data_IF_857098929991
#
_entry.id   IF_857098929991
#
_cell.length_a   1.000
_cell.length_b   1.000
_cell.length_c   1.000
_cell.angle_alpha   90.00
_cell.angle_beta   90.00
_cell.angle_gamma   90.00
#
_symmetry.space_group_name_H-M   'P 1'
#
loop_
_entity.id
_entity.type
_entity.pdbx_description
1 polymer ?
#
# COMPACT_ATOMS: atom_id res chain seq x y z
N UNK A 1 -34.04 -13.28 -65.29
CA UNK A 1 -32.73 -12.00 -64.85
C UNK A 1 -33.26 -11.19 -63.76
N UNK A 2 -34.06 -11.43 -63.17
CA UNK A 2 -34.75 -10.51 -61.82
C UNK A 2 -34.36 -10.84 -60.92
N UNK A 3 -34.55 -12.59 -61.12
CA UNK A 3 -34.23 -13.27 -59.13
C UNK A 3 -32.94 -13.52 -59.09
N UNK A 4 -32.10 -13.68 -59.70
CA UNK A 4 -30.43 -13.87 -59.54
C UNK A 4 -29.53 -12.59 -58.78
N UNK A 5 -30.15 -11.43 -59.13
CA UNK A 5 -29.73 -10.10 -58.55
C UNK A 5 -30.44 -9.39 -57.59
N UNK A 6 -31.26 -10.47 -56.61
CA UNK A 6 -32.00 -10.35 -55.14
C UNK A 6 -30.92 -11.57 -54.59
N UNK A 7 -30.45 -12.86 -54.61
CA UNK A 7 -29.26 -13.17 -54.42
C UNK A 7 -27.87 -12.99 -54.30
N UNK A 8 -27.51 -11.71 -54.95
CA UNK A 8 -26.39 -11.63 -54.78
C UNK A 8 -26.00 -10.04 -53.56
N UNK A 9 -27.60 -9.55 -53.37
CA UNK A 9 -27.43 -8.24 -52.40
C UNK A 9 -27.29 -8.73 -50.89
N UNK A 10 -28.26 -10.21 -51.27
CA UNK A 10 -28.40 -10.53 -49.74
C UNK A 10 -26.93 -11.23 -49.28
N UNK A 11 -25.74 -11.26 -50.29
CA UNK A 11 -24.41 -11.97 -49.92
C UNK A 11 -23.12 -10.99 -49.23
N UNK A 12 -23.75 -9.80 -49.24
CA UNK A 12 -22.44 -8.81 -49.23
C UNK A 12 -23.26 -8.19 -48.14
N UNK A 13 -24.08 -8.23 -47.10
CA UNK A 13 -24.47 -8.15 -45.63
C UNK A 13 -23.70 -8.77 -44.57
N UNK A 14 -23.59 -9.70 -44.97
CA UNK A 14 -23.01 -10.84 -44.11
C UNK A 14 -21.05 -10.42 -44.03
N UNK A 15 -20.37 -9.41 -44.51
CA UNK A 15 -19.64 -9.37 -43.72
C UNK A 15 -19.43 -7.58 -42.92
N UNK A 16 -20.05 -7.58 -42.14
CA UNK A 16 -19.90 -6.81 -41.02
C UNK A 16 -19.30 -7.40 -39.70
N UNK A 17 -18.09 -7.32 -40.00
CA UNK A 17 -16.68 -7.77 -39.56
C UNK A 17 -17.34 -7.40 -37.94
N UNK A 18 -17.11 -8.53 -37.59
CA UNK A 18 -17.41 -8.18 -35.38
C UNK A 18 -16.59 -7.16 -35.52
N UNK A 19 -17.11 -6.36 -34.43
CA UNK A 19 -16.23 -5.29 -34.20
C UNK A 19 -15.24 -6.03 -33.03
N UNK A 20 -13.92 -5.65 -33.88
CA UNK A 20 -12.59 -6.36 -32.93
C UNK A 20 -13.00 -5.96 -31.60
N UNK A 21 -13.42 -6.73 -30.44
CA UNK A 21 -13.77 -6.30 -28.71
C UNK A 21 -12.25 -5.89 -28.66
N UNK A 22 -11.88 -4.56 -28.58
CA UNK A 22 -10.57 -4.28 -28.56
C UNK A 22 -10.31 -4.06 -26.76
N UNK A 23 -9.21 -5.12 -27.46
CA UNK A 23 -9.00 -5.62 -26.12
C UNK A 23 -8.35 -4.81 -24.95
N UNK A 24 -8.62 -5.54 -23.94
CA UNK A 24 -8.95 -4.63 -22.25
C UNK A 24 -7.15 -4.59 -22.00
N UNK A 25 -6.41 -3.38 -21.72
CA UNK A 25 -7.14 -2.05 -21.86
C UNK A 25 -7.59 -1.03 -22.96
N UNK A 26 -8.59 -0.82 -23.35
CA UNK A 26 -9.00 -0.22 -24.76
C UNK A 26 -8.69 1.84 -24.29
N UNK A 27 -8.60 2.22 -23.17
CA UNK A 27 -8.54 3.79 -23.05
C UNK A 27 -8.13 3.77 -21.77
N UNK A 28 -7.45 5.44 -21.54
CA UNK A 28 -6.36 5.26 -20.34
C UNK A 28 -6.74 4.88 -19.13
N UNK A 29 -5.87 4.35 -18.13
CA UNK A 29 -6.17 3.71 -17.13
C UNK A 29 -5.61 5.06 -16.03
N UNK A 30 -6.72 5.20 -15.46
CA UNK A 30 -6.47 5.90 -14.21
C UNK A 30 -6.16 5.22 -12.50
N UNK A 31 -5.19 5.64 -12.47
CA UNK A 31 -4.65 4.88 -11.00
C UNK A 31 -4.91 5.19 -10.00
N UNK A 32 -5.91 5.63 -9.27
CA UNK A 32 -5.96 6.51 -7.74
C UNK A 32 -5.18 5.72 -6.96
N UNK A 33 -4.52 6.49 -6.42
CA UNK A 33 -3.72 6.00 -5.14
C UNK A 33 -3.81 6.99 -3.71
N UNK A 34 -4.10 6.34 -2.68
CA UNK A 34 -4.55 6.39 -1.02
C UNK A 34 -3.63 7.72 -0.40
N UNK A 35 -2.41 7.90 -1.21
CA UNK A 35 -1.45 9.06 -0.62
C UNK A 35 -0.89 9.99 -1.10
N UNK A 36 -0.32 10.60 -0.56
CA UNK A 36 0.64 12.08 -1.23
C UNK A 36 1.50 11.59 -2.32
N UNK A 37 1.86 12.62 -3.40
CA UNK A 37 3.12 12.08 -3.82
C UNK A 37 4.48 11.76 -3.40
N UNK A 38 5.17 11.07 -3.87
CA UNK A 38 6.54 10.72 -2.96
C UNK A 38 6.56 9.49 -1.93
N UNK A 39 5.21 9.00 -1.36
CA UNK A 39 4.64 7.86 -0.52
C UNK A 39 4.86 6.83 -1.36
N UNK A 40 4.68 5.63 -0.40
CA UNK A 40 4.99 4.17 -0.69
C UNK A 40 3.69 3.83 -2.03
N UNK A 41 2.60 4.42 -2.04
CA UNK A 41 1.52 4.22 -2.51
C UNK A 41 1.75 4.73 -4.28
N UNK A 42 2.23 5.71 -3.82
CA UNK A 42 3.04 6.86 -5.17
C UNK A 42 4.16 6.05 -6.01
N UNK A 43 5.35 5.60 -5.33
CA UNK A 43 6.51 5.52 -5.56
C UNK A 43 6.13 4.33 -6.70
N UNK A 44 5.53 3.16 -5.48
CA UNK A 44 5.91 1.74 -6.32
C UNK A 44 3.93 1.65 -7.11
N UNK A 45 3.28 2.81 -7.29
CA UNK A 45 1.97 2.69 -8.11
C UNK A 45 2.16 3.10 -9.13
N UNK A 46 3.66 4.22 -9.24
CA UNK A 46 3.90 4.56 -10.50
C UNK A 46 4.81 3.93 -11.42
N UNK A 47 5.84 3.31 -10.90
CA UNK A 47 6.49 1.66 -10.87
C UNK A 47 5.76 1.00 -12.04
N UNK A 48 4.74 0.56 -11.54
CA UNK A 48 3.63 -0.15 -12.21
C UNK A 48 2.71 0.10 -12.94
N UNK A 49 2.35 1.11 -13.20
CA UNK A 49 1.61 2.56 -13.96
C UNK A 49 2.61 2.76 -15.15
N UNK A 50 3.93 2.79 -15.68
CA UNK A 50 4.99 2.73 -16.24
C UNK A 50 4.66 1.11 -16.83
N UNK A 51 5.00 0.19 -16.49
CA UNK A 51 4.94 -1.15 -16.69
C UNK A 51 4.02 -1.27 -17.37
N UNK A 52 2.79 -0.84 -16.91
CA UNK A 52 1.62 -1.13 -17.82
C UNK A 52 1.04 -0.46 -19.03
N UNK A 53 1.52 0.84 -19.06
CA UNK A 53 1.70 1.72 -20.06
C UNK A 53 2.38 1.32 -21.16
N UNK A 54 3.62 0.65 -20.84
CA UNK A 54 4.73 -0.11 -21.96
C UNK A 54 4.22 -1.40 -22.61
N UNK A 55 3.43 -1.99 -21.48
CA UNK A 55 2.95 -3.57 -21.93
C UNK A 55 1.89 -3.56 -22.64
N UNK A 56 0.80 -2.50 -22.69
CA UNK A 56 -0.06 -2.43 -23.23
C UNK A 56 -0.24 -1.13 -24.31
N UNK A 57 0.69 -0.26 -24.33
CA UNK A 57 0.23 0.68 -25.13
C UNK A 57 -0.62 1.77 -24.78
N UNK A 58 -0.99 1.65 -23.48
CA UNK A 58 -2.16 2.18 -22.99
C UNK A 58 -1.72 3.59 -22.25
N UNK A 59 -2.07 4.92 -22.20
CA UNK A 59 -1.88 5.83 -20.77
C UNK A 59 -2.34 5.35 -19.33
N UNK A 60 -1.55 5.14 -18.45
CA UNK A 60 -1.72 5.27 -17.56
C UNK A 60 -1.08 6.20 -16.27
N UNK A 61 -2.11 7.18 -15.66
CA UNK A 61 -2.25 8.52 -15.15
C UNK A 61 -2.56 7.94 -13.57
N UNK A 62 -1.55 8.43 -12.45
CA UNK A 62 -1.19 8.08 -11.40
C UNK A 62 -2.16 9.46 -10.65
N UNK A 63 -2.85 9.40 -10.13
CA UNK A 63 -3.74 10.51 -9.45
C UNK A 63 -3.86 10.33 -8.11
N UNK A 64 -3.00 10.94 -6.93
CA UNK A 64 -3.07 11.04 -5.65
C UNK A 64 -4.09 11.46 -5.13
N UNK A 65 -4.87 10.84 -4.30
CA UNK A 65 -6.59 11.02 -2.99
C UNK A 65 -5.40 10.87 -1.97
N UNK A 66 -5.34 11.50 -1.37
CA UNK A 66 -4.47 11.33 -0.05
C UNK A 66 -6.14 11.72 1.32
N UNK A 67 -6.19 10.68 2.33
CA UNK A 67 -7.04 11.28 3.18
C UNK A 67 -8.05 9.76 3.68
N UNK A 68 -8.65 10.19 4.94
CA UNK A 68 -8.91 9.34 5.57
C UNK A 68 -8.63 7.72 5.65
N UNK A 69 -7.34 7.80 6.05
CA UNK A 69 -6.50 6.19 5.77
C UNK A 69 -6.84 5.56 4.37
N UNK A 70 -7.35 6.00 3.40
CA UNK A 70 -7.62 6.05 1.81
C UNK A 70 -8.56 6.01 1.65
N UNK A 71 -9.50 6.24 2.39
CA UNK A 71 -11.36 5.88 2.15
C UNK A 71 -11.97 6.60 0.81
N UNK A 72 -11.15 7.79 0.93
CA UNK A 72 -11.43 8.97 0.07
C UNK A 72 -11.43 8.52 -1.34
N UNK A 73 -10.17 8.08 -1.49
CA UNK A 73 -9.41 7.42 -2.87
C UNK A 73 -10.57 5.92 -3.37
N UNK A 74 -10.63 5.48 -2.23
CA UNK A 74 -11.64 4.15 -2.44
C UNK A 74 -13.08 4.62 -2.88
N UNK A 75 -13.31 5.63 -2.29
CA UNK A 75 -14.87 6.23 -2.77
C UNK A 75 -15.04 6.65 -4.36
N UNK A 76 -14.05 7.50 -4.83
CA UNK A 76 -13.74 7.82 -6.19
C UNK A 76 -13.98 6.00 -6.89
N UNK A 77 -12.86 5.48 -6.96
CA UNK A 77 -12.94 4.36 -6.95
C UNK A 77 -14.26 3.14 -7.57
N UNK A 78 -14.98 3.17 -6.57
CA UNK A 78 -16.39 2.85 -6.44
C UNK A 78 -17.25 3.62 -7.21
N UNK A 79 -17.45 4.83 -7.52
CA UNK A 79 -18.25 5.98 -7.77
C UNK A 79 -17.70 5.82 -9.36
N UNK A 80 -16.75 5.52 -10.29
CA UNK A 80 -16.45 5.20 -11.55
C UNK A 80 -17.20 4.31 -12.51
N UNK A 81 -16.82 3.92 -13.33
CA UNK A 81 -17.57 3.02 -14.53
C UNK A 81 -16.55 1.50 -14.05
N UNK A 82 -17.28 0.36 -14.03
CA UNK A 82 -16.89 -0.75 -13.32
C UNK A 82 -16.50 -1.46 -14.42
N UNK A 83 -15.44 -0.80 -15.46
CA UNK A 83 -14.44 -1.17 -16.89
C UNK A 83 -13.73 -1.74 -16.38
N UNK A 84 -12.69 -1.80 -14.78
CA UNK A 84 -11.09 -1.76 -14.91
C UNK A 84 -10.52 -0.65 -15.65
N UNK A 85 -10.76 0.27 -16.09
CA UNK A 85 -10.12 1.45 -16.15
C UNK A 85 -9.19 2.39 -15.22
N UNK A 86 -10.24 2.27 -14.32
CA UNK A 86 -10.18 3.15 -12.47
C UNK A 86 -9.45 2.23 -11.87
N UNK A 87 -8.46 1.89 -11.16
CA UNK A 87 -7.44 1.27 -10.41
C UNK A 87 -7.24 2.08 -8.98
N UNK A 88 -7.49 1.38 -7.66
CA UNK A 88 -7.32 1.90 -6.51
C UNK A 88 -5.76 1.01 -6.16
N UNK A 89 -4.41 2.04 -5.84
CA UNK A 89 -3.20 1.25 -5.42
C UNK A 89 -3.56 1.69 -3.60
N UNK A 90 -3.41 0.85 -3.06
CA UNK A 90 -3.34 1.01 -1.55
C UNK A 90 -2.48 0.50 -1.21
N UNK A 91 -2.51 0.35 0.25
CA UNK A 91 -1.69 -0.18 1.48
C UNK A 91 -2.63 -1.16 2.51
N UNK A 92 -1.72 -1.95 3.29
CA UNK A 92 -2.36 -2.09 4.25
C UNK A 92 -3.86 -1.69 4.99
N UNK A 93 -3.79 -0.33 4.36
CA UNK A 93 -4.99 0.71 5.08
C UNK A 93 -6.54 -0.23 4.58
N UNK A 94 -5.97 -0.58 3.66
CA UNK A 94 -7.21 -1.92 2.96
C UNK A 94 -8.38 -2.57 3.79
N UNK A 95 -7.15 -3.35 4.83
CA UNK A 95 -7.49 -3.83 6.09
C UNK A 95 -8.16 -3.53 7.32
N UNK A 96 -7.46 -2.46 7.43
CA UNK A 96 -7.48 -1.33 8.72
C UNK A 96 -8.84 -0.58 8.96
N UNK A 97 -9.06 0.42 7.44
CA UNK A 97 -10.32 1.33 7.35
C UNK A 97 -11.65 0.68 8.00
N UNK A 98 -12.08 -0.24 7.35
CA UNK A 98 -13.19 -0.94 8.09
C UNK A 98 -13.38 -0.71 9.77
N UNK A 99 -11.90 -1.56 10.58
CA UNK A 99 -12.65 -1.08 11.86
C UNK A 99 -12.23 0.12 12.49
N UNK A 100 -11.61 1.05 11.87
CA UNK A 100 -11.60 2.56 12.30
C UNK A 100 -12.26 3.55 11.76
N UNK A 101 -13.15 3.50 10.96
CA UNK A 101 -13.94 4.32 10.34
C UNK A 101 -15.54 3.53 9.82
N UNK A 102 -16.14 3.69 10.45
CA UNK A 102 -17.01 2.67 10.65
C UNK A 102 -18.47 3.42 10.32
N UNK A 103 -18.65 4.51 9.75
CA UNK A 103 -19.15 5.27 8.87
C UNK A 103 -19.47 5.60 7.79
N UNK A 104 -18.59 4.59 6.90
CA UNK A 104 -18.25 4.53 5.57
C UNK A 104 -19.58 3.97 4.83
N UNK A 105 -19.46 4.59 3.83
CA UNK A 105 -21.10 3.83 2.68
C UNK A 105 -20.49 3.25 2.02
N UNK A 106 -19.20 2.24 2.06
CA UNK A 106 -19.42 0.97 1.56
C UNK A 106 -18.41 0.48 2.25
N UNK A 107 -17.91 -0.77 1.42
CA UNK A 107 -17.43 -1.55 2.51
C UNK A 107 -15.81 -2.28 1.41
N UNK A 108 -15.25 -1.75 2.33
CA UNK A 108 -13.56 -2.17 1.69
C UNK A 108 -13.32 -3.75 1.35
N UNK A 109 -13.34 -4.43 1.82
CA UNK A 109 -13.17 -5.86 1.83
C UNK A 109 -14.26 -6.33 1.07
N UNK A 110 -15.49 -6.07 0.87
CA UNK A 110 -16.80 -6.46 -0.20
C UNK A 110 -17.06 -5.75 -1.20
N UNK A 111 -16.67 -4.83 -1.42
CA UNK A 111 -16.46 -4.07 -2.55
C UNK A 111 -15.18 -4.02 -3.58
N UNK A 112 -14.58 -4.40 -3.18
CA UNK A 112 -13.34 -4.51 -3.87
C UNK A 112 -12.57 -5.83 -4.32
N UNK A 113 -12.07 -5.86 -5.41
CA UNK A 113 -11.57 -7.21 -6.12
C UNK A 113 -9.93 -6.79 -5.95
N UNK A 114 -9.49 -7.78 -5.47
CA UNK A 114 -7.64 -7.84 -5.18
C UNK A 114 -7.22 -7.77 -6.74
N UNK A 115 -6.78 -6.91 -7.35
CA UNK A 115 -6.01 -7.21 -8.87
C UNK A 115 -4.70 -8.15 -8.62
N UNK A 116 -4.03 -7.50 -7.60
CA UNK A 116 -2.16 -8.20 -7.64
C UNK A 116 -1.69 -7.25 -6.80
N UNK A 117 -0.91 -8.24 -5.77
CA UNK A 117 -0.12 -7.31 -4.33
C UNK A 117 1.34 -6.71 -5.28
N UNK A 118 1.94 -6.08 -5.17
CA UNK A 118 3.26 -5.18 -5.74
C UNK A 118 4.23 -5.28 -5.33
N UNK A 119 4.30 -5.29 -3.85
CA UNK A 119 5.30 -5.08 -2.89
C UNK A 119 5.25 -5.30 -1.44
N UNK A 120 5.69 -5.65 -0.60
CA UNK A 120 6.48 -6.09 0.75
C UNK A 120 7.41 -5.95 1.07
N UNK A 121 7.51 -4.65 2.13
CA UNK A 121 8.48 -3.90 2.73
C UNK A 121 8.25 -3.57 4.11
N UNK A 122 9.73 -3.91 4.78
CA UNK A 122 10.04 -3.61 6.23
C UNK A 122 9.55 -2.04 6.72
N UNK A 123 8.93 -2.31 8.08
CA UNK A 123 8.96 -0.74 8.72
C UNK A 123 10.14 -0.86 9.45
N UNK A 124 10.95 0.66 9.29
CA UNK A 124 11.29 0.82 10.33
C UNK A 124 11.48 1.79 11.58
N UNK A 125 11.87 2.18 12.82
CA UNK A 125 11.47 2.51 13.34
C UNK A 125 12.88 3.40 13.56
N UNK A 126 12.77 5.01 13.43
CA UNK A 126 13.23 5.97 13.71
C UNK A 126 13.12 7.37 14.18
N UNK A 127 14.16 7.73 14.98
CA UNK A 127 14.17 8.85 15.92
C UNK A 127 15.19 9.98 14.83
N UNK A 128 14.56 11.15 15.55
CA UNK A 128 15.90 12.37 14.90
C UNK A 128 17.42 12.07 15.37
N UNK A 129 17.97 12.46 14.44
CA UNK A 129 19.93 11.86 14.46
C UNK A 129 20.07 12.30 15.85
N UNK A 130 19.82 14.26 16.45
CA UNK A 130 20.28 14.42 18.18
C UNK A 130 19.66 13.58 19.03
N UNK A 131 18.65 12.51 18.69
CA UNK A 131 17.58 11.77 19.78
C UNK A 131 19.13 11.08 20.59
N UNK A 132 18.48 11.15 22.02
CA UNK A 132 19.25 10.41 23.01
C UNK A 132 19.37 8.81 23.45
N UNK A 133 18.49 8.38 22.40
CA UNK A 133 18.33 7.14 22.47
C UNK A 133 19.12 6.59 21.36
N UNK A 134 19.90 5.89 21.28
CA UNK A 134 20.48 4.74 20.79
C UNK A 134 20.37 3.67 19.95
N UNK A 135 19.23 3.21 20.76
CA UNK A 135 18.45 1.99 20.49
C UNK A 135 17.39 1.75 21.05
N UNK A 136 16.69 0.83 20.81
CA UNK A 136 15.59 0.54 21.31
C UNK A 136 15.33 0.36 22.52
N UNK A 137 16.31 -0.25 23.36
CA UNK A 137 15.77 -0.21 24.82
C UNK A 137 15.85 1.06 25.32
N UNK A 138 16.76 1.44 24.62
CA UNK A 138 17.15 3.23 25.41
C UNK A 138 15.38 4.03 24.88
N UNK A 139 15.02 3.78 24.11
CA UNK A 139 13.84 4.73 23.95
C UNK A 139 12.69 4.24 24.52
N UNK A 140 12.54 2.28 24.75
CA UNK A 140 11.24 2.14 25.59
C UNK A 140 11.81 2.39 27.02
N UNK A 141 12.82 2.36 27.70
CA UNK A 141 13.19 2.80 29.33
C UNK A 141 13.13 4.54 28.88
N UNK A 142 12.54 5.54 28.17
CA UNK A 142 12.66 6.56 28.32
C UNK A 142 11.37 6.51 28.02
N UNK A 143 10.26 5.94 27.73
CA UNK A 143 9.12 5.98 27.38
C UNK A 143 7.94 5.51 28.96
N UNK A 144 9.06 4.32 29.01
CA UNK A 144 8.78 3.59 30.58
C UNK A 144 8.82 4.82 32.01
N UNK A 145 9.67 5.44 31.95
CA UNK A 145 9.90 6.79 32.62
C UNK A 145 9.07 7.98 32.99
N UNK A 146 8.48 8.10 31.76
CA UNK A 146 7.50 9.33 31.50
C UNK A 146 6.14 8.89 30.68
N UNK A 147 5.29 7.85 31.05
CA UNK A 147 4.21 7.50 29.85
C UNK A 147 3.21 8.16 29.54
N UNK A 148 2.72 8.30 28.10
CA UNK A 148 2.78 9.57 27.21
C UNK A 148 3.28 10.58 26.79
N UNK A 149 4.34 10.67 27.69
CA UNK A 149 5.14 11.85 27.05
C UNK A 149 5.92 11.92 26.13
N UNK A 150 6.37 10.70 25.07
CA UNK A 150 6.49 10.75 23.86
C UNK A 150 5.45 10.98 23.31
N UNK A 151 5.60 11.33 21.81
CA UNK A 151 5.12 11.48 20.36
C UNK A 151 5.55 11.02 19.04
N UNK A 152 4.98 9.88 18.75
CA UNK A 152 5.08 9.54 17.38
C UNK A 152 4.03 9.78 16.22
N UNK A 153 4.69 9.69 14.72
CA UNK A 153 4.51 10.04 13.84
C UNK A 153 3.89 8.99 13.00
N UNK A 154 2.37 9.54 12.36
CA UNK A 154 2.19 7.98 11.31
C UNK A 154 1.84 8.74 9.92
N UNK A 155 1.20 8.13 9.10
CA UNK A 155 0.57 8.47 7.54
C UNK A 155 -0.83 8.90 8.50
N UNK A 156 -1.45 8.64 9.55
CA UNK A 156 -2.68 9.09 9.47
C UNK A 156 -3.66 8.10 10.17
N UNK A 157 -4.50 8.25 11.02
CA UNK A 157 -5.37 6.78 11.76
C UNK A 157 -5.81 5.69 10.44
N UNK A 158 -5.86 4.88 10.89
CA UNK A 158 -6.57 3.44 10.00
C UNK A 158 -5.30 3.41 8.67
N UNK A 159 -3.89 3.32 9.33
CA UNK A 159 -2.81 3.27 7.86
C UNK A 159 -2.10 2.58 8.47
N UNK A 160 -1.41 1.83 7.57
CA UNK A 160 -0.26 0.41 8.12
C UNK A 160 0.97 1.32 9.58
N UNK A 161 1.01 2.51 8.73
CA UNK A 161 1.70 3.12 9.78
C UNK A 161 1.78 3.34 11.10
N UNK A 162 0.24 3.52 11.33
CA UNK A 162 -0.64 3.54 12.60
C UNK A 162 -0.29 2.04 13.21
N UNK A 163 -0.88 0.84 12.16
CA UNK A 163 -0.92 -0.15 13.00
C UNK A 163 0.64 -0.62 13.51
N UNK A 164 1.44 -0.13 12.55
CA UNK A 164 3.69 -0.69 13.05
C UNK A 164 3.89 -0.07 14.32
N UNK A 165 2.85 1.69 14.63
CA UNK A 165 3.34 1.66 16.03
C UNK A 165 2.23 1.28 16.99
N UNK A 166 0.84 1.14 16.78
CA UNK A 166 0.41 0.17 17.68
C UNK A 166 0.79 -1.45 17.51
N UNK A 167 1.55 -2.14 16.95
CA UNK A 167 1.94 -3.53 17.53
C UNK A 167 3.49 -2.95 18.50
N UNK A 168 4.29 -2.08 17.98
CA UNK A 168 5.36 -1.98 18.83
C UNK A 168 5.18 -1.28 19.89
N UNK A 169 4.41 -0.15 20.40
CA UNK A 169 3.92 0.00 22.04
C UNK A 169 3.13 -1.16 22.53
N UNK A 170 2.12 -1.82 22.24
CA UNK A 170 1.63 -3.18 22.52
C UNK A 170 2.87 -3.51 23.15
N UNK A 171 3.66 -4.56 22.26
CA UNK A 171 4.69 -5.32 22.83
C UNK A 171 5.57 -4.75 23.21
N UNK A 172 6.12 -3.51 23.83
CA UNK A 172 6.70 -2.73 24.31
C UNK A 172 5.99 -2.23 26.01
N UNK A 173 4.88 -2.83 25.70
CA UNK A 173 4.54 -1.73 27.25
C UNK A 173 4.41 -0.82 27.45
N UNK A 174 4.39 0.40 26.04
CA UNK A 174 4.80 1.49 26.25
C UNK A 174 3.68 2.68 26.16
N UNK A 175 3.68 3.76 26.57
CA UNK A 175 2.48 4.31 26.12
C UNK A 175 2.74 5.99 25.23
N UNK A 176 2.49 6.51 24.54
CA UNK A 176 2.99 7.61 23.48
C UNK A 176 1.75 8.17 22.92
N UNK A 177 1.80 9.12 22.09
CA UNK A 177 0.98 10.50 21.82
C UNK A 177 1.26 10.46 20.40
N UNK A 178 0.08 10.03 19.50
CA UNK A 178 -0.10 9.50 17.70
C UNK A 178 -0.48 11.50 17.61
N UNK A 179 1.60 11.95 16.14
CA UNK A 179 0.56 12.87 15.52
C UNK A 179 0.29 12.13 14.27
N UNK A 180 -0.73 12.26 13.70
CA UNK A 180 -1.34 11.99 12.17
C UNK A 180 -0.69 13.15 11.15
N UNK A 181 -0.44 12.57 10.02
CA UNK A 181 0.04 13.45 9.09
C UNK A 181 -0.85 12.98 7.76
N UNK A 182 -0.68 13.38 6.28
CA UNK A 182 -1.56 13.02 5.79
C UNK A 182 -0.74 11.38 4.73
N UNK A 183 0.95 11.43 4.60
CA UNK A 183 1.20 10.39 4.89
C UNK A 183 2.68 10.51 5.13
N UNK A 184 3.44 9.20 4.85
CA UNK A 184 4.74 9.22 5.86
C UNK A 184 5.35 10.41 5.42
N UNK A 185 5.90 10.90 4.31
CA UNK A 185 7.13 11.69 4.49
C UNK A 185 7.21 13.37 4.96
N UNK A 186 5.53 13.33 5.16
CA UNK A 186 5.19 14.56 6.10
C UNK A 186 5.81 14.44 7.39
N UNK A 187 5.45 13.03 8.21
CA UNK A 187 5.81 12.64 9.17
C UNK A 187 7.29 12.62 9.45
N UNK A 188 8.03 12.05 8.17
CA UNK A 188 9.37 11.84 8.12
C UNK A 188 10.30 13.16 8.70
N UNK A 189 9.53 14.22 7.79
CA UNK A 189 10.14 15.67 7.98
C UNK A 189 9.64 16.21 9.18
N UNK A 190 8.85 16.02 9.77
CA UNK A 190 9.06 16.33 11.67
C UNK A 190 9.67 15.78 12.31
N UNK A 191 9.97 14.25 12.27
CA UNK A 191 11.19 13.22 12.86
C UNK A 191 12.67 14.20 12.61
N UNK A 192 12.58 14.44 11.23
CA UNK A 192 13.92 14.88 11.15
C UNK A 192 14.39 16.52 11.90
N UNK A 193 13.24 17.19 11.90
CA UNK A 193 13.34 18.33 12.63
C UNK A 193 13.34 18.10 14.09
N UNK A 194 12.83 17.27 14.50
CA UNK A 194 13.00 16.98 16.15
C UNK A 194 11.40 17.23 16.62
N UNK A 195 10.28 17.99 15.87
CA UNK A 195 9.04 18.15 16.35
C UNK A 195 8.51 16.94 16.82
N UNK A 196 8.63 15.66 16.72
CA UNK A 196 7.94 14.36 16.43
C UNK A 196 9.56 13.43 17.44
N UNK A 197 8.95 12.59 18.58
CA UNK A 197 10.11 11.80 19.01
C UNK A 197 10.12 10.52 18.40
N UNK A 198 9.85 10.08 17.49
CA UNK A 198 9.80 8.74 16.85
C UNK A 198 8.54 8.29 15.59
N UNK A 199 9.22 7.76 14.82
CA UNK A 199 8.17 7.29 14.26
C UNK A 199 8.77 5.66 12.91
N UNK A 200 7.65 4.64 13.30
CA UNK A 200 7.53 3.94 11.96
C UNK A 200 6.87 4.59 10.49
N UNK A 201 8.15 4.14 10.10
CA UNK A 201 7.83 4.22 8.65
C UNK A 201 8.71 3.21 7.53
N UNK A 202 7.83 2.90 6.58
CA UNK A 202 8.53 1.93 5.45
C UNK A 202 9.88 2.54 5.26
N UNK A 203 10.11 1.42 4.71
CA UNK A 203 12.24 1.27 4.48
C UNK A 203 11.76 2.32 3.17
N UNK A 204 11.16 2.25 2.30
CA UNK A 204 11.50 3.03 0.85
C UNK A 204 11.11 4.50 1.48
N UNK A 205 10.70 4.93 2.56
CA UNK A 205 10.62 6.71 2.93
C UNK A 205 11.69 6.87 3.20
N UNK A 206 12.22 5.95 4.28
CA UNK A 206 13.12 6.85 5.26
C UNK A 206 14.72 6.13 4.98
N UNK A 207 15.02 5.32 4.29
CA UNK A 207 16.08 4.48 3.44
C UNK A 207 17.34 5.27 3.36
N UNK A 208 17.23 6.69 2.45
CA UNK A 208 18.62 7.36 1.79
C UNK A 208 18.05 8.24 3.07
N UNK A 209 17.43 8.86 4.00
CA UNK A 209 17.39 9.59 5.23
C UNK A 209 18.22 8.78 6.46
N UNK A 210 17.97 7.83 6.80
CA UNK A 210 18.96 6.77 7.02
C UNK A 210 20.29 6.67 6.72
N UNK A 211 21.07 6.57 5.67
CA UNK A 211 22.18 6.44 5.00
C UNK A 211 22.73 7.58 4.98
N UNK A 212 22.13 8.87 4.93
CA UNK A 212 22.32 9.92 4.99
C UNK A 212 22.68 11.25 6.48
N UNK A 213 22.54 9.58 7.38
CA UNK A 213 22.20 10.23 9.20
C UNK A 213 21.62 11.31 9.45
N UNK A 214 19.80 11.74 8.69
CA UNK A 214 19.66 12.83 8.76
C UNK A 214 18.26 12.22 9.74
N UNK A 215 18.44 10.99 9.95
CA UNK A 215 17.27 10.42 10.79
C UNK A 215 18.36 9.11 11.56
N UNK A 216 17.98 8.91 12.93
CA UNK A 216 18.73 7.14 13.22
C UNK A 216 17.94 6.30 13.33
N UNK A 217 18.15 4.90 12.53
CA UNK A 217 17.27 3.41 12.65
C UNK A 217 17.26 3.05 14.18
N UNK A 218 16.62 2.56 14.88
CA UNK A 218 16.73 2.06 15.80
C UNK A 218 16.46 0.37 16.03
N UNK A 219 15.70 -0.03 14.92
CA UNK A 219 15.11 -1.68 14.69
C UNK A 219 14.44 -1.75 13.54
N UNK A 220 14.03 -2.74 13.11
CA UNK A 220 13.28 -2.88 11.80
C UNK A 220 12.00 -3.90 12.07
N UNK A 221 11.16 -3.60 11.77
CA UNK A 221 9.91 -4.40 12.05
C UNK A 221 9.94 -5.41 10.83
N UNK A 222 10.46 -6.90 11.02
CA UNK A 222 10.33 -7.55 9.97
C UNK A 222 10.99 -8.72 10.53
N UNK A 223 10.65 -10.03 9.81
CA UNK A 223 11.23 -11.43 10.27
C UNK A 223 12.39 -11.81 10.09
N UNK A 224 13.27 -10.67 9.43
CA UNK A 224 14.82 -11.19 9.18
C UNK A 224 15.23 -9.77 8.58
N UNK A 225 16.82 -9.15 8.98
CA UNK A 225 17.41 -8.33 8.54
C UNK A 225 17.37 -7.67 7.20
N UNK A 226 17.27 -7.02 6.52
CA UNK A 226 17.04 -6.23 5.58
C UNK A 226 18.75 -5.81 4.62
N UNK A 227 19.10 -6.55 3.48
CA UNK A 227 20.33 -6.25 2.96
C UNK A 227 20.41 -4.72 2.78
N UNK A 228 19.57 -3.80 2.73
CA UNK A 228 20.21 -2.45 2.72
C UNK A 228 20.26 -1.53 4.25
N UNK A 229 20.49 -2.17 5.22
CA UNK A 229 20.93 -2.44 6.30
C UNK A 229 20.89 -3.35 7.17
N UNK A 230 21.77 -3.96 6.94
CA UNK A 230 22.27 -5.44 7.48
C UNK A 230 22.81 -5.39 8.55
N UNK A 231 23.35 -4.07 9.57
CA UNK A 231 23.38 -3.89 11.05
C UNK A 231 22.60 -3.45 12.07
N UNK A 232 21.53 -2.78 11.12
CA UNK A 232 20.36 -2.97 11.99
C UNK A 232 19.38 -4.01 12.56
N UNK A 233 19.01 -4.28 14.06
CA UNK A 233 18.45 -5.77 14.30
C UNK A 233 17.00 -5.36 14.27
N UNK A 234 16.01 -6.33 14.32
CA UNK A 234 14.91 -6.76 13.96
C UNK A 234 14.11 -6.69 15.74
N UNK A 235 13.12 -5.76 15.34
CA UNK A 235 12.38 -6.38 16.62
C UNK A 235 12.14 -7.44 17.41
N UNK A 236 12.48 -8.38 16.99
CA UNK A 236 12.63 -9.65 17.72
C UNK A 236 13.67 -9.79 18.27
N UNK A 237 15.09 -9.69 17.65
CA UNK A 237 16.52 -9.46 17.71
C UNK A 237 16.77 -8.47 18.83
N UNK A 238 15.70 -7.51 19.37
CA UNK A 238 15.63 -6.91 20.35
C UNK A 238 14.94 -6.94 21.56
N UNK A 239 14.23 -8.32 21.37
CA UNK A 239 13.80 -8.66 22.22
C UNK A 239 12.02 -8.51 22.44
N UNK A 240 11.64 -7.98 21.44
CA UNK A 240 10.02 -7.65 20.89
C UNK A 240 9.65 -8.24 20.06
N UNK A 241 8.88 -9.83 20.62
CA UNK A 241 8.01 -10.45 19.63
C UNK A 241 6.48 -9.72 19.69
N UNK A 242 6.40 -10.16 18.24
CA UNK A 242 5.18 -9.66 17.82
C UNK A 242 4.89 -8.27 17.43
N UNK A 243 6.06 -7.55 17.40
CA UNK A 243 6.03 -5.97 17.81
C UNK A 243 5.39 -4.94 16.07
N UNK A 244 5.62 -6.22 14.92
CA UNK A 244 5.88 -5.55 13.75
C UNK A 244 4.47 -5.98 12.91
N UNK A 245 3.72 -5.37 12.06
CA UNK A 245 2.50 -4.98 11.33
C UNK A 245 3.14 -5.50 9.90
N UNK A 246 2.83 -6.28 9.18
CA UNK A 246 3.08 -6.09 7.40
C UNK A 246 2.44 -4.93 7.25
N UNK A 247 3.67 -4.09 6.11
CA UNK A 247 3.32 -3.33 5.30
C UNK A 247 3.34 -3.56 3.61
N UNK A 248 2.49 -3.20 2.95
CA UNK A 248 2.13 -4.20 1.43
C UNK A 248 1.69 -2.91 0.64
N UNK A 249 2.25 -3.39 -0.40
CA UNK A 249 1.19 -2.55 -1.30
C UNK A 249 0.50 -3.26 -2.23
N UNK A 250 -0.87 -2.93 -2.66
CA UNK A 250 -1.68 -3.45 -4.06
C UNK A 250 -2.47 -3.10 -4.74
N UNK A 251 -2.64 -4.13 -5.64
CA UNK A 251 -3.86 -2.67 -6.80
C UNK A 251 -5.24 -3.73 -6.28
N UNK A 252 -6.18 -3.26 -6.71
CA UNK A 252 -7.28 -3.65 -6.07
C UNK A 252 -8.72 -2.40 -7.65
N UNK A 253 -9.87 -2.79 -7.64
CA UNK A 253 -10.80 -2.44 -8.52
C UNK A 253 -12.02 -2.81 -8.13
N UNK A 254 -12.85 -1.91 -8.09
CA UNK A 254 -14.43 -2.30 -8.02
C UNK A 254 -14.56 -4.16 -8.06
N UNK A 255 -15.25 -4.62 -7.16
CA UNK A 255 -15.72 -6.06 -7.55
C UNK A 255 -16.85 -6.37 -8.30
N UNK A 256 -17.32 -5.17 -9.13
CA UNK A 256 -18.40 -5.37 -10.06
C UNK A 256 -17.88 -5.15 -11.80
N UNK A 257 -16.68 -5.19 -11.44
CA UNK A 257 -15.27 -5.07 -13.10
C UNK A 257 -15.54 -6.55 -13.29
N UNK A 258 -15.35 -6.90 -14.36
CA UNK A 258 -15.61 -7.82 -15.11
C UNK A 258 -14.63 -8.75 -15.22
N UNK A 259 -14.66 -9.63 -14.75
CA UNK A 259 -13.32 -11.14 -14.28
C UNK A 259 -12.13 -11.06 -15.45
N UNK A 260 -12.80 -10.98 -16.24
CA UNK A 260 -11.60 -10.57 -17.46
C UNK A 260 -10.64 -9.74 -17.37
N UNK A 261 -11.37 -8.61 -17.37
CA UNK A 261 -10.45 -7.25 -17.00
C UNK A 261 -9.42 -6.98 -15.79
N UNK A 262 -9.97 -8.12 -14.71
CA UNK A 262 -9.34 -8.40 -13.27
C UNK A 262 -7.85 -9.34 -14.13
N UNK A 263 -8.37 -10.43 -14.59
CA UNK A 263 -7.52 -11.10 -15.00
C UNK A 263 -6.31 -10.53 -15.75
N UNK A 264 -6.70 -9.71 -16.74
CA UNK A 264 -5.74 -9.30 -17.89
C UNK A 264 -4.85 -8.15 -16.94
N UNK A 265 -5.06 -7.43 -16.04
CA UNK A 265 -4.42 -6.52 -15.47
C UNK A 265 -3.68 -7.40 -14.30
N UNK A 266 -4.25 -8.60 -13.49
CA UNK A 266 -3.30 -9.23 -12.90
C UNK A 266 -1.99 -9.85 -13.40
N UNK A 267 -1.93 -10.35 -14.56
CA UNK A 267 -1.40 -10.78 -15.83
C UNK A 267 -0.24 -9.85 -16.18
N UNK A 268 -0.91 -8.39 -16.23
CA UNK A 268 0.50 -7.75 -17.05
C UNK A 268 1.04 -7.41 -15.79
N UNK A 269 0.42 -6.68 -14.50
CA UNK A 269 1.04 -6.47 -12.88
C UNK A 269 2.33 -7.41 -12.43
N UNK A 270 1.68 -8.53 -12.83
CA UNK A 270 2.25 -9.76 -11.92
C UNK A 270 3.75 -10.22 -13.28
N UNK A 271 3.52 -10.10 -14.18
CA UNK A 271 4.27 -10.56 -14.96
C UNK A 271 5.46 -8.65 -14.43
N UNK A 272 4.97 -7.72 -14.39
CA UNK A 272 5.63 -6.31 -14.46
C UNK A 272 6.47 -6.75 -12.95
N UNK A 273 6.13 -7.06 -12.44
CA UNK A 273 6.86 -7.62 -10.79
C UNK A 273 7.90 -7.90 -10.22
N UNK A 274 7.63 -9.05 -11.51
CA UNK A 274 8.85 -9.89 -11.82
C UNK A 274 10.15 -9.80 -12.65
N UNK A 275 9.72 -8.65 -13.73
CA UNK A 275 11.20 -8.47 -14.21
C UNK A 275 12.64 -7.95 -13.45
N UNK A 276 13.02 -8.03 -14.16
CA UNK A 276 14.93 -8.40 -13.40
C UNK A 276 14.55 -6.47 -13.06
N UNK A 277 14.53 -5.57 -14.05
CA UNK A 277 14.70 -3.71 -13.73
C UNK A 277 13.71 -4.05 -12.59
N UNK A 278 12.66 -4.16 -12.70
CA UNK A 278 11.67 -3.85 -11.67
C UNK A 278 12.16 -4.69 -10.25
N UNK A 279 12.66 -5.26 -10.15
CA UNK A 279 12.91 -6.00 -8.65
C UNK A 279 14.50 -5.37 -7.96
N UNK A 280 15.20 -4.87 -9.17
CA UNK A 280 16.27 -3.86 -8.61
C UNK A 280 15.63 -2.86 -8.54
N UNK A 281 14.88 -2.27 -8.95
CA UNK A 281 13.84 -1.17 -7.99
C UNK A 281 13.39 -0.91 -6.80
N UNK A 282 12.63 -1.86 -6.46
CA UNK A 282 12.35 -2.78 -5.15
C UNK A 282 13.37 -2.83 -4.25
N UNK A 283 14.44 -3.99 -4.32
CA UNK A 283 15.47 -4.09 -3.78
C UNK A 283 16.34 -2.44 -3.59
N UNK A 284 16.38 -1.80 -4.27
CA UNK A 284 16.92 -0.52 -3.99
C UNK A 284 16.42 0.26 -2.40
N UNK A 285 14.76 0.19 -2.90
CA UNK A 285 14.03 1.31 -1.66
C UNK A 285 13.79 -0.40 -0.22
N UNK A 286 14.70 -1.10 -0.57
CA UNK A 286 14.38 -2.38 0.45
C UNK A 286 13.45 -3.18 0.51
N UNK A 287 12.68 -3.32 -0.46
CA UNK A 287 11.48 -3.93 -0.23
C UNK A 287 11.89 -4.85 -1.47
N UNK A 288 10.59 -6.08 -1.32
CA UNK A 288 10.72 -7.05 -2.13
C UNK A 288 9.54 -7.15 -2.75
N UNK A 289 9.40 -7.93 -3.87
CA UNK A 289 8.32 -8.36 -5.03
C UNK A 289 7.45 -9.03 -4.34
N UNK A 290 5.61 -8.81 -4.27
CA UNK A 290 4.98 -9.60 -3.77
C UNK A 290 4.15 -10.24 -5.02
N UNK A 291 4.18 -11.52 -4.77
CA UNK A 291 3.49 -11.99 -6.08
C UNK A 291 2.78 -13.32 -5.50
N UNK A 292 1.55 -13.04 -5.72
CA UNK A 292 0.43 -13.91 -5.57
C UNK A 292 -0.83 -13.47 -6.75
N UNK A 293 -1.57 -14.99 -7.00
CA UNK A 293 -2.90 -14.90 -7.80
C UNK A 293 -3.36 -14.00 -7.23
N UNK A 294 -4.57 -13.44 -7.96
CA UNK A 294 -5.63 -12.60 -7.30
C UNK A 294 -6.63 -13.17 -6.64
N UNK A 295 -6.94 -14.58 -6.33
CA UNK A 295 -7.28 -15.76 -5.61
C UNK A 295 -6.86 -15.81 -4.31
N UNK A 296 -5.37 -15.48 -4.60
CA UNK A 296 -4.50 -15.40 -3.00
C UNK A 296 -4.13 -14.33 -2.40
N UNK A 297 -4.35 -13.41 -3.61
CA UNK A 297 -4.49 -11.90 -3.08
C UNK A 297 -5.64 -11.50 -2.15
N UNK A 298 -6.73 -12.20 -2.51
CA UNK A 298 -8.43 -11.79 -2.04
C UNK A 298 -8.15 -12.35 -0.89
N UNK A 299 -7.50 -14.01 -0.25
CA UNK A 299 -7.49 -14.37 0.55
C UNK A 299 -6.86 -13.88 1.76
N UNK A 300 -4.87 -13.50 0.72
CA UNK A 300 -4.50 -12.87 2.30
C UNK A 300 -5.41 -11.54 2.30
N UNK A 301 -5.50 -10.60 1.85
CA UNK A 301 -6.35 -9.64 2.42
C UNK A 301 -7.37 -9.80 3.04
N UNK A 302 -8.52 -10.87 3.27
CA UNK A 302 -9.32 -11.46 4.55
C UNK A 302 -8.59 -11.50 5.87
N UNK A 303 -7.53 -12.37 5.27
CA UNK A 303 -6.72 -12.66 6.68
C UNK A 303 -6.15 -12.04 7.16
N UNK A 304 -5.52 -11.04 6.69
CA UNK A 304 -4.72 -9.92 7.13
C UNK A 304 -6.12 -8.92 7.95
N UNK A 305 -7.26 -8.83 7.29
CA UNK A 305 -8.83 -8.17 7.89
C UNK A 305 -8.69 -8.37 9.27
N UNK A 306 -9.00 -10.15 9.74
CA UNK A 306 -8.58 -10.69 11.24
C UNK A 306 -8.09 -10.10 11.67
N UNK A 307 -6.81 -10.18 11.24
CA UNK A 307 -5.60 -10.01 12.26
C UNK A 307 -5.33 -8.32 12.63
N UNK A 308 -5.63 -7.33 11.81
CA UNK A 308 -6.18 -6.04 11.79
C UNK A 308 -7.13 -5.91 12.80
N UNK A 309 -8.06 -6.63 13.02
CA UNK A 309 -9.39 -6.42 14.09
C UNK A 309 -9.32 -7.11 15.52
N UNK A 310 -8.44 -8.26 15.35
CA UNK A 310 -7.87 -8.42 16.36
C UNK A 310 -6.63 -7.56 17.36
N UNK A 311 -5.86 -6.95 16.79
CA UNK A 311 -5.15 -5.90 16.89
C UNK A 311 -5.69 -4.32 17.67
N UNK A 312 -6.83 -3.91 16.87
CA UNK A 312 -7.73 -2.79 17.39
C UNK A 312 -8.34 -3.30 17.93
N UNK A 313 -8.95 -4.31 17.76
CA UNK A 313 -9.66 -4.62 19.32
C UNK A 313 -8.96 -4.97 21.15
N UNK A 314 -7.34 -5.25 21.11
CA UNK A 314 -6.95 -5.69 21.62
C UNK A 314 -6.44 -4.09 22.27
N UNK A 315 -5.63 -3.19 21.18
CA UNK A 315 -5.29 -2.11 21.93
C UNK A 315 -6.63 -0.73 21.97
N UNK A 316 -7.91 -1.41 22.54
CA UNK A 316 -8.59 -0.67 22.29
C UNK A 316 -8.58 0.74 21.54
N UNK A 317 -8.06 0.46 20.22
CA UNK A 317 -8.18 1.55 18.85
C UNK A 317 -9.76 2.35 19.11
N UNK A 318 -10.07 3.52 19.29
CA UNK A 318 -11.47 3.78 19.09
C UNK A 318 -11.89 4.27 17.90
N UNK A 319 -13.01 3.91 17.15
CA UNK A 319 -13.38 4.54 15.26
C UNK A 319 -13.35 5.93 15.82
N UNK A 320 -12.90 6.34 14.83
CA UNK A 320 -12.69 7.86 14.33
C UNK A 320 -13.76 8.52 13.33
#
# INVERSE_FOLDING_TARGET
>A
MRTALIAAALGMLALAGEPLAQGFPSKTIRMVATSSPGSVVDVFGRAIADHIAQATGQAVVVDNRAGAGGTLAAGIVLGAEADGHVVLVNTSAQVIAPFVYPKLAFDMLREFAGVAPLAVLPNVLIVPPQSPWKDLKALIAAAHAKPGALTYGTAGHGTGTHMSAVRFWMSARIEAVQVPYKASPEALIDVMSGRVDWSILPMSTVLSQIKDGRVRALGLGAERRNAQLPDLPTFAESGLADADFPFWVGMFVSAKVPRTAVRRLHEISSKGVQTPAMRARFEALGAEPFVLTSEAFDAFVRAQAEVAGAIIKAANIRPF
#
